data_IF_704307733340
#
_entry.id   IF_704307733340
#
_cell.length_a   1.000
_cell.length_b   1.000
_cell.length_c   1.000
_cell.angle_alpha   90.00
_cell.angle_beta   90.00
_cell.angle_gamma   90.00
#
_symmetry.space_group_name_H-M   'P 1'
#
loop_
_entity.id
_entity.type
_entity.pdbx_description
1 polymer ?
#
# COMPACT_ATOMS: atom_id res chain seq x y z
N UNK A 1 4.48 16.52 -11.35
CA UNK A 1 4.39 16.65 -10.09
C UNK A 1 5.79 16.09 -9.00
N UNK A 2 5.33 16.63 -7.81
CA UNK A 2 6.94 16.79 -6.96
C UNK A 2 7.65 15.39 -5.95
N UNK A 3 8.49 15.88 -6.18
CA UNK A 3 9.22 14.40 -4.50
C UNK A 3 9.01 14.94 -3.31
N UNK A 4 8.21 14.45 -2.73
CA UNK A 4 7.90 14.84 -0.86
C UNK A 4 9.64 15.06 -0.52
N UNK A 5 9.34 16.26 0.69
CA UNK A 5 10.83 16.70 1.15
C UNK A 5 11.48 15.63 2.13
N UNK A 6 10.60 14.51 2.98
CA UNK A 6 10.93 13.56 3.87
C UNK A 6 11.67 12.15 2.99
N UNK A 7 10.93 11.86 1.56
CA UNK A 7 11.24 11.08 0.92
C UNK A 7 13.07 11.76 0.20
N UNK A 8 12.95 12.59 -0.04
CA UNK A 8 14.20 13.31 -0.75
C UNK A 8 15.17 13.53 0.63
N UNK A 9 14.82 13.73 2.17
CA UNK A 9 16.20 13.52 2.77
C UNK A 9 16.63 11.92 3.18
N UNK A 10 15.65 11.17 3.22
CA UNK A 10 15.84 9.72 3.38
C UNK A 10 16.91 8.90 2.31
N UNK A 11 16.57 9.40 0.99
CA UNK A 11 16.90 9.04 -0.25
C UNK A 11 18.58 9.60 0.20
N UNK A 12 18.56 10.93 0.32
CA UNK A 12 19.97 11.74 -0.08
C UNK A 12 20.70 11.57 0.87
N UNK A 13 20.46 10.55 1.87
CA UNK A 13 21.17 9.97 3.34
C UNK A 13 21.83 8.68 3.07
N UNK A 14 20.66 8.02 2.56
CA UNK A 14 20.96 6.82 2.17
C UNK A 14 22.24 6.20 0.60
N UNK A 15 21.97 7.21 -0.50
CA UNK A 15 23.17 7.82 -1.09
C UNK A 15 24.53 8.50 -0.57
N UNK A 16 24.16 8.90 0.42
CA UNK A 16 25.44 9.63 0.61
C UNK A 16 26.29 8.40 1.69
N UNK A 17 26.05 7.56 2.15
CA UNK A 17 26.42 6.74 3.03
C UNK A 17 27.00 5.89 2.23
N UNK A 18 26.27 5.19 1.09
CA UNK A 18 26.43 4.10 -0.12
C UNK A 18 27.33 4.41 -0.97
N UNK A 19 27.61 5.87 -1.69
CA UNK A 19 28.39 6.26 -2.77
C UNK A 19 29.32 6.97 -2.59
N UNK A 20 30.50 7.13 -3.41
CA UNK A 20 31.27 8.42 -2.99
C UNK A 20 31.28 9.38 -4.03
N UNK A 21 31.86 10.58 -3.85
CA UNK A 21 31.26 11.67 -4.72
C UNK A 21 31.29 11.99 -6.62
N UNK A 22 32.25 10.93 -7.32
CA UNK A 22 32.12 10.52 -8.30
C UNK A 22 31.01 9.77 -8.84
N UNK A 23 30.51 8.52 -8.02
CA UNK A 23 30.04 7.79 -8.22
C UNK A 23 28.48 8.28 -7.91
N UNK A 24 28.24 9.64 -7.06
CA UNK A 24 26.79 9.96 -6.90
C UNK A 24 26.86 10.79 -8.52
N UNK A 25 27.85 11.59 -8.71
CA UNK A 25 27.76 12.82 -9.82
C UNK A 25 27.35 11.55 -11.32
N UNK A 26 27.84 10.45 -11.56
CA UNK A 26 27.95 9.81 -12.56
C UNK A 26 26.13 9.25 -12.45
N UNK A 27 25.67 8.87 -11.05
CA UNK A 27 24.62 7.87 -11.00
C UNK A 27 23.03 9.68 -11.73
N UNK A 28 23.85 10.02 -10.87
CA UNK A 28 22.58 11.30 -11.10
C UNK A 28 22.17 12.05 -12.55
N UNK A 29 23.17 12.16 -13.33
CA UNK A 29 23.80 12.67 -14.36
C UNK A 29 22.89 11.39 -15.26
N UNK A 30 23.64 10.33 -15.28
CA UNK A 30 23.00 8.93 -16.05
C UNK A 30 21.57 8.90 -15.82
N UNK A 31 21.00 9.14 -14.66
CA UNK A 31 19.36 9.07 -13.93
C UNK A 31 18.59 10.04 -15.03
N UNK A 32 19.53 11.25 -15.20
CA UNK A 32 18.68 12.49 -15.82
C UNK A 32 18.66 13.89 -15.36
N UNK A 33 19.08 13.92 -13.82
CA UNK A 33 18.85 15.11 -12.97
C UNK A 33 19.47 16.21 -13.71
N UNK A 34 18.72 17.28 -13.73
CA UNK A 34 18.65 18.55 -14.48
C UNK A 34 19.67 19.51 -13.50
N UNK A 35 20.46 20.51 -14.55
CA UNK A 35 21.43 21.20 -14.13
C UNK A 35 22.57 20.32 -13.75
N UNK A 36 23.67 21.31 -13.36
CA UNK A 36 24.90 21.08 -13.21
C UNK A 36 25.22 20.77 -11.44
N UNK A 37 26.56 19.45 -11.59
CA UNK A 37 27.03 19.15 -10.32
C UNK A 37 26.83 19.92 -9.15
N UNK A 38 26.05 19.51 -8.64
CA UNK A 38 26.36 20.77 -7.13
C UNK A 38 27.40 20.83 -6.17
N UNK A 39 27.45 21.55 -5.41
CA UNK A 39 28.38 21.94 -4.29
C UNK A 39 27.97 21.24 -3.06
N UNK A 40 29.29 21.28 -2.00
CA UNK A 40 29.02 20.88 -0.92
C UNK A 40 29.11 19.42 -0.61
N UNK A 41 28.58 18.70 0.45
CA UNK A 41 29.01 17.37 1.00
C UNK A 41 28.13 16.07 -0.05
N UNK A 42 28.30 15.12 0.17
CA UNK A 42 27.55 14.29 -0.50
C UNK A 42 26.03 14.15 -0.16
N UNK A 43 25.20 14.33 0.72
CA UNK A 43 24.32 14.53 1.66
C UNK A 43 23.79 15.60 0.94
N UNK A 44 24.05 17.15 1.00
CA UNK A 44 23.81 18.26 0.71
C UNK A 44 23.40 18.25 -1.29
N UNK A 45 24.62 17.24 -1.62
CA UNK A 45 24.53 17.40 -3.18
C UNK A 45 23.36 16.53 -3.87
N UNK A 46 23.41 15.62 -2.93
CA UNK A 46 22.18 14.73 -2.79
C UNK A 46 20.49 15.20 -3.18
N UNK A 47 20.46 16.12 -1.36
CA UNK A 47 19.27 16.99 -1.65
C UNK A 47 19.01 17.86 -2.47
N UNK A 48 19.71 18.75 -2.91
CA UNK A 48 19.96 19.70 -4.10
C UNK A 48 19.57 18.70 -5.48
N UNK A 49 20.14 18.07 -5.94
CA UNK A 49 19.69 17.13 -6.92
C UNK A 49 18.46 16.81 -7.17
N UNK A 50 17.85 16.29 -5.82
CA UNK A 50 16.23 15.53 -5.34
C UNK A 50 15.50 16.82 -5.89
N UNK A 51 15.87 18.02 -5.00
CA UNK A 51 14.61 19.20 -4.75
C UNK A 51 14.60 19.16 -6.39
N UNK A 52 16.09 19.66 -7.34
CA UNK A 52 16.00 20.11 -8.78
C UNK A 52 15.19 19.26 -9.63
N UNK A 53 15.20 18.22 -9.63
CA UNK A 53 14.35 16.79 -9.74
C UNK A 53 12.53 17.18 -9.48
N UNK A 54 12.50 17.06 -8.51
CA UNK A 54 10.72 17.54 -7.88
C UNK A 54 10.71 19.15 -8.56
N UNK A 55 11.38 20.02 -8.77
CA UNK A 55 11.13 21.58 -9.19
C UNK A 55 11.04 21.49 -10.57
N UNK A 56 12.19 21.22 -11.85
CA UNK A 56 12.37 21.44 -12.90
C UNK A 56 11.86 20.45 -13.80
N UNK A 57 12.08 18.68 -13.67
CA UNK A 57 11.90 17.87 -13.70
C UNK A 57 10.39 17.04 -13.49
N UNK A 58 9.35 17.52 -12.96
CA UNK A 58 8.20 17.70 -12.36
C UNK A 58 7.68 16.32 -12.75
N UNK A 59 7.36 16.49 -13.79
CA UNK A 59 6.48 15.29 -14.90
C UNK A 59 7.31 13.84 -15.24
N UNK A 60 8.78 13.80 -15.05
CA UNK A 60 9.79 12.55 -14.89
C UNK A 60 10.49 12.32 -14.21
N UNK A 61 9.62 12.93 -13.05
CA UNK A 61 10.47 13.24 -11.53
C UNK A 61 10.30 11.43 -11.22
N UNK A 62 9.96 10.69 -11.06
CA UNK A 62 9.48 9.37 -10.66
C UNK A 62 9.84 8.30 -11.68
N UNK A 63 10.27 8.73 -13.23
CA UNK A 63 11.25 8.21 -14.16
C UNK A 63 12.90 8.17 -13.36
N UNK A 64 13.64 9.43 -13.81
CA UNK A 64 14.50 9.54 -13.25
C UNK A 64 15.23 8.70 -11.37
N UNK A 65 13.75 9.14 -10.69
CA UNK A 65 14.14 8.45 -9.42
C UNK A 65 14.42 6.33 -9.15
N UNK A 66 13.65 6.79 -10.30
CA UNK A 66 13.66 5.15 -10.72
C UNK A 66 15.00 4.28 -10.64
N UNK A 67 15.28 5.05 -11.95
CA UNK A 67 16.69 4.73 -12.57
C UNK A 67 17.90 5.31 -11.41
N UNK A 68 18.21 6.61 -10.77
CA UNK A 68 18.83 6.46 -9.79
C UNK A 68 18.81 5.44 -8.57
N UNK A 69 17.88 4.54 -8.42
CA UNK A 69 17.58 3.62 -7.28
C UNK A 69 17.81 2.50 -7.52
N UNK A 70 18.00 2.34 -9.23
CA UNK A 70 17.55 1.00 -10.08
C UNK A 70 18.93 0.13 -9.21
N UNK A 71 20.09 0.24 -9.47
CA UNK A 71 20.78 -0.49 -8.39
C UNK A 71 21.11 -1.18 -7.11
N UNK A 72 20.76 -0.35 -6.33
CA UNK A 72 20.33 -0.03 -4.87
C UNK A 72 19.24 -1.01 -4.54
N UNK A 73 18.15 -0.58 -5.36
CA UNK A 73 16.98 -1.89 -5.05
C UNK A 73 16.86 -3.05 -5.57
N UNK A 74 17.99 -3.70 -7.08
CA UNK A 74 17.50 -4.82 -7.35
C UNK A 74 18.84 -5.24 -7.36
N UNK A 75 19.63 -4.93 -6.34
CA UNK A 75 20.67 -5.58 -5.53
C UNK A 75 20.61 -7.19 -4.86
N UNK A 76 21.37 -8.25 -5.27
CA UNK A 76 20.56 -9.48 -4.77
C UNK A 76 21.09 -9.44 -3.22
N UNK A 77 19.75 -9.79 -2.35
CA UNK A 77 20.06 -10.16 -1.08
C UNK A 77 20.35 -11.45 -1.06
N UNK A 78 21.65 -11.41 -0.23
CA UNK A 78 22.10 -12.67 -0.14
C UNK A 78 21.61 -13.15 1.37
N UNK A 79 20.85 -14.82 1.27
CA UNK A 79 20.22 -15.42 1.85
C UNK A 79 20.78 -15.70 3.77
N UNK A 80 20.13 -15.84 4.47
CA UNK A 80 21.01 -15.58 5.85
C UNK A 80 21.74 -17.05 5.85
N UNK A 81 21.80 -17.65 5.00
CA UNK A 81 22.59 -18.89 4.85
C UNK A 81 23.71 -18.49 4.28
N UNK A 82 23.56 -17.64 3.42
CA UNK A 82 24.98 -16.97 2.42
C UNK A 82 25.67 -16.02 3.33
N UNK A 83 24.50 -15.33 3.92
CA UNK A 83 25.60 -14.31 4.98
C UNK A 83 26.44 -15.28 6.12
N UNK A 84 25.67 -15.85 6.29
CA UNK A 84 26.21 -17.37 7.86
C UNK A 84 27.20 -18.04 6.68
N UNK A 85 27.37 -18.34 5.61
CA UNK A 85 28.64 -18.96 4.90
C UNK A 85 29.78 -17.97 4.50
N UNK A 86 29.50 -16.38 4.88
CA UNK A 86 30.39 -15.49 4.63
C UNK A 86 31.44 -15.71 5.36
N UNK A 87 32.58 -15.67 5.22
CA UNK A 87 33.69 -15.65 6.25
C UNK A 87 33.89 -14.56 7.15
N UNK A 88 33.70 -15.09 8.30
CA UNK A 88 33.80 -14.10 9.33
C UNK A 88 34.99 -13.13 9.69
N UNK A 89 36.01 -13.26 8.44
CA UNK A 89 37.22 -12.65 9.53
C UNK A 89 37.45 -11.38 8.23
N UNK A 90 36.62 -11.00 7.15
CA UNK A 90 36.54 -9.67 6.59
C UNK A 90 35.10 -8.87 7.43
N UNK A 91 35.03 -8.54 8.75
CA UNK A 91 34.28 -7.75 9.24
C UNK A 91 33.60 -6.70 8.74
N UNK A 92 34.61 -6.34 7.98
CA UNK A 92 34.38 -4.73 7.48
C UNK A 92 33.36 -5.17 6.04
N UNK A 93 33.49 -5.91 5.12
CA UNK A 93 32.81 -6.41 4.06
C UNK A 93 31.11 -6.88 4.38
N UNK A 94 31.54 -7.90 5.49
CA UNK A 94 29.81 -8.09 6.19
C UNK A 94 29.28 -6.76 6.78
N UNK A 95 30.11 -5.70 7.78
CA UNK A 95 29.31 -4.79 8.01
C UNK A 95 28.68 -4.11 6.84
N UNK A 96 29.55 -3.81 6.07
CA UNK A 96 28.99 -2.86 4.90
C UNK A 96 28.17 -3.19 4.16
N UNK A 97 27.12 -4.96 3.92
CA UNK A 97 26.52 -5.47 3.04
C UNK A 97 25.01 -5.21 4.32
N UNK A 98 25.14 -5.32 5.65
CA UNK A 98 23.98 -4.93 6.89
C UNK A 98 24.02 -3.77 6.75
N UNK A 99 24.61 -2.58 6.12
CA UNK A 99 24.60 -1.78 6.18
C UNK A 99 23.87 -0.65 5.04
N UNK A 100 23.90 -1.46 3.44
CA UNK A 100 23.37 -1.46 2.52
C UNK A 100 22.10 -2.49 2.74
N UNK A 101 21.94 -3.15 2.86
CA UNK A 101 20.61 -3.89 3.25
C UNK A 101 19.44 -2.95 3.93
N UNK A 102 20.02 -2.52 5.49
CA UNK A 102 19.28 -1.23 6.11
C UNK A 102 19.03 0.08 5.26
N UNK A 103 19.41 0.68 4.96
CA UNK A 103 20.07 1.92 3.86
C UNK A 103 18.50 1.59 2.90
N UNK A 104 18.63 0.46 2.29
CA UNK A 104 17.70 -0.20 0.81
C UNK A 104 16.37 -0.10 1.41
N UNK A 105 16.19 -0.76 2.63
CA UNK A 105 14.47 -0.94 3.51
C UNK A 105 14.26 0.26 3.92
N UNK A 106 15.34 1.37 4.42
CA UNK A 106 14.96 2.51 4.38
C UNK A 106 14.38 3.42 3.82
N UNK A 107 15.24 3.08 2.39
CA UNK A 107 14.24 3.78 1.31
C UNK A 107 13.11 3.12 0.89
N UNK A 108 13.07 1.58 0.65
CA UNK A 108 11.84 1.39 0.11
C UNK A 108 10.43 1.86 1.03
N UNK A 109 10.59 1.73 2.73
CA UNK A 109 9.62 2.36 3.60
C UNK A 109 9.42 4.00 3.27
N UNK A 110 10.65 4.75 2.54
CA UNK A 110 10.18 5.52 2.61
C UNK A 110 9.50 6.16 1.16
N UNK A 111 9.57 5.31 0.02
CA UNK A 111 9.08 5.38 -0.96
C UNK A 111 7.95 4.92 -1.30
N UNK A 112 7.09 4.43 -0.31
CA UNK A 112 6.19 3.67 0.05
C UNK A 112 5.27 4.85 0.82
N UNK A 113 6.01 5.37 1.70
CA UNK A 113 5.18 6.18 2.74
C UNK A 113 4.66 7.88 1.39
N UNK A 114 5.43 7.74 0.74
CA UNK A 114 5.65 9.20 0.18
C UNK A 114 4.56 8.64 -1.25
N UNK A 115 4.34 7.73 -1.20
CA UNK A 115 2.76 7.13 -2.26
C UNK A 115 3.22 6.56 -3.55
N UNK A 116 5.31 6.16 -3.85
CA UNK A 116 6.22 5.34 -4.82
C UNK A 116 6.10 3.94 -4.69
N UNK A 117 5.74 3.41 -6.04
CA UNK A 117 6.14 1.82 -5.94
C UNK A 117 7.22 1.28 -6.95
N UNK A 118 7.97 0.81 -6.90
CA UNK A 118 9.05 -0.04 -7.51
C UNK A 118 8.90 -1.09 -8.34
N UNK A 119 8.80 -0.77 -9.63
CA UNK A 119 8.24 -1.96 -10.53
C UNK A 119 9.35 -2.76 -11.19
N UNK A 120 10.54 -2.43 -11.31
CA UNK A 120 11.70 -3.37 -11.80
C UNK A 120 12.36 -2.58 -12.92
N UNK A 121 13.50 -2.57 -13.40
CA UNK A 121 14.17 -2.02 -14.25
C UNK A 121 14.12 -0.10 -14.51
N UNK A 122 14.79 0.37 -13.46
CA UNK A 122 14.56 1.61 -13.09
C UNK A 122 12.93 2.30 -13.48
N UNK A 123 11.89 1.12 -13.48
CA UNK A 123 10.68 2.16 -13.25
C UNK A 123 9.61 2.39 -12.02
N UNK A 124 9.46 3.10 -12.10
CA UNK A 124 8.58 3.82 -10.48
C UNK A 124 7.02 4.36 -10.93
N UNK A 125 6.50 3.73 -10.46
CA UNK A 125 4.92 4.05 -10.76
C UNK A 125 4.35 4.74 -9.31
N UNK A 126 3.75 6.12 -9.36
CA UNK A 126 3.33 6.51 -8.39
C UNK A 126 1.74 6.82 -8.76
N UNK A 127 1.01 6.62 -7.96
CA UNK A 127 -0.23 6.77 -7.97
C UNK A 127 -1.41 5.92 -7.07
N UNK A 128 -2.12 5.86 -6.90
CA UNK A 128 -3.72 5.36 -6.42
C UNK A 128 -4.36 4.14 -5.41
N UNK A 129 -3.11 3.25 -5.45
CA UNK A 129 -3.16 2.14 -4.32
C UNK A 129 -2.26 2.73 -2.91
N UNK A 130 -1.67 3.38 -3.49
CA UNK A 130 -1.23 3.81 -1.68
C UNK A 130 -2.23 5.26 -1.19
N UNK A 131 -3.20 5.74 -1.51
CA UNK A 131 -3.91 6.38 -0.85
C UNK A 131 -4.77 6.06 -0.21
N UNK A 132 -5.89 5.43 -0.61
CA UNK A 132 -6.59 4.69 0.26
C UNK A 132 -6.02 4.15 1.67
N UNK A 133 -4.78 3.35 1.24
CA UNK A 133 -4.14 2.42 1.72
C UNK A 133 -3.21 3.21 2.97
N UNK A 134 -2.67 4.09 2.65
CA UNK A 134 -2.36 5.33 3.53
C UNK A 134 -3.45 5.95 4.15
N UNK A 135 -4.30 6.49 4.14
CA UNK A 135 -5.49 6.78 4.85
C UNK A 135 -6.17 6.20 5.33
N UNK A 136 -6.03 4.67 5.12
CA UNK A 136 -6.63 3.63 5.73
C UNK A 136 -5.64 3.30 6.90
N UNK A 137 -4.67 3.25 6.77
CA UNK A 137 -3.38 3.12 8.16
C UNK A 137 -3.68 4.17 9.20
N UNK A 138 -3.42 5.52 8.67
CA UNK A 138 -3.98 6.50 9.57
C UNK A 138 -5.27 6.13 10.00
N UNK A 139 -6.29 5.94 9.73
CA UNK A 139 -7.51 5.67 10.78
C UNK A 139 -7.93 4.20 11.21
N UNK A 140 -7.18 2.96 10.78
CA UNK A 140 -6.50 2.63 12.03
C UNK A 140 -5.94 2.16 12.62
N UNK A 141 -4.81 3.18 12.64
CA UNK A 141 -3.94 3.42 13.92
C UNK A 141 -5.22 4.78 15.12
N UNK A 142 -5.53 5.47 14.72
CA UNK A 142 -6.64 6.54 14.74
C UNK A 142 -7.37 5.75 15.87
N UNK A 143 -8.36 4.67 15.59
CA UNK A 143 -9.22 3.97 15.92
C UNK A 143 -8.72 2.72 16.73
N UNK A 144 -7.10 2.53 17.20
CA UNK A 144 -6.63 1.46 17.91
C UNK A 144 -7.36 0.11 16.85
N UNK A 145 -6.93 -0.15 16.33
CA UNK A 145 -7.86 -1.55 15.03
C UNK A 145 -6.43 -2.36 15.45
N UNK A 146 -6.29 -2.89 16.14
CA UNK A 146 -4.86 -4.13 15.92
C UNK A 146 -4.88 -4.71 14.96
N UNK A 147 -6.01 -5.80 15.27
CA UNK A 147 -6.15 -6.72 14.57
C UNK A 147 -6.44 -6.95 12.62
N UNK A 148 -6.57 -5.49 12.39
CA UNK A 148 -6.94 -4.59 11.28
C UNK A 148 -4.94 -4.50 10.43
N UNK A 149 -4.26 -4.06 11.65
CA UNK A 149 -2.68 -3.51 11.53
C UNK A 149 -2.27 -4.64 10.20
N UNK A 150 -2.30 -5.92 10.92
CA UNK A 150 -1.62 -7.50 10.69
C UNK A 150 -2.04 -7.62 9.25
N UNK A 151 -3.80 -7.56 8.91
CA UNK A 151 -3.89 -7.97 7.46
C UNK A 151 -3.39 -6.64 6.54
N UNK A 152 -3.46 -5.83 6.61
CA UNK A 152 -3.08 -4.47 5.87
C UNK A 152 -1.53 -4.92 5.70
N UNK A 153 -0.49 -4.72 6.99
CA UNK A 153 0.86 -5.18 6.50
C UNK A 153 1.06 -6.26 5.50
N UNK A 154 0.22 -7.57 5.81
CA UNK A 154 -0.03 -8.65 4.66
C UNK A 154 -0.33 -8.30 3.13
N UNK A 155 -1.42 -7.26 3.13
CA UNK A 155 -2.24 -7.16 1.96
C UNK A 155 -0.67 -6.13 1.08
N UNK A 156 -0.18 -5.59 1.78
CA UNK A 156 0.91 -4.27 1.57
C UNK A 156 2.08 -5.10 0.46
N UNK A 157 2.53 -6.21 1.22
CA UNK A 157 3.74 -7.04 0.99
C UNK A 157 3.26 -7.90 -0.17
N UNK A 158 2.01 -8.41 -0.30
CA UNK A 158 2.08 -9.35 -1.52
C UNK A 158 1.10 -9.61 -2.54
N UNK A 159 0.61 -8.48 -2.52
CA UNK A 159 -0.36 -8.27 -3.86
C UNK A 159 0.06 -8.33 -5.24
N UNK A 160 2.02 -8.18 -5.18
CA UNK A 160 2.35 -8.56 -6.61
C UNK A 160 2.60 -9.79 -7.06
N UNK A 161 3.27 -10.59 -5.51
CA UNK A 161 3.76 -11.89 -5.43
C UNK A 161 2.67 -13.10 -5.36
N UNK A 162 1.25 -12.77 -4.87
CA UNK A 162 0.27 -13.73 -4.15
C UNK A 162 -0.80 -13.32 -4.36
N UNK A 163 -1.82 -12.97 -5.73
CA UNK A 163 -2.66 -12.43 -5.97
C UNK A 163 -3.86 -12.65 -4.85
N UNK A 164 -4.30 -14.06 -5.26
CA UNK A 164 -5.17 -14.49 -4.19
C UNK A 164 -4.83 -14.45 -2.03
N UNK A 165 -3.88 -14.63 -1.82
CA UNK A 165 -4.04 -13.88 -0.45
C UNK A 165 -3.70 -12.71 -0.21
N UNK A 166 -3.45 -11.42 -1.52
CA UNK A 166 -4.06 -10.27 -1.34
C UNK A 166 -5.89 -10.17 -1.20
N UNK A 167 -6.37 -10.95 -1.74
CA UNK A 167 -7.40 -10.96 -1.80
C UNK A 167 -8.28 -11.26 -0.59
N UNK A 168 -7.37 -11.89 -0.22
CA UNK A 168 -8.29 -12.17 1.23
C UNK A 168 -8.44 -11.80 2.08
N UNK A 169 -6.84 -10.95 2.28
CA UNK A 169 -6.50 -10.25 3.48
C UNK A 169 -7.43 -8.73 3.17
N UNK A 170 -7.79 -8.51 1.42
CA UNK A 170 -8.62 -7.07 1.63
C UNK A 170 -10.36 -7.66 1.74
N UNK A 171 -10.51 -8.67 2.16
CA UNK A 171 -12.00 -9.39 2.76
C UNK A 171 -11.67 -9.39 3.96
N UNK A 172 -10.47 -9.44 4.84
CA UNK A 172 -10.29 -9.72 6.18
C UNK A 172 -10.70 -8.37 6.59
N UNK A 173 -10.19 -7.22 5.63
CA UNK A 173 -9.97 -6.12 6.33
C UNK A 173 -11.59 -5.18 6.19
N UNK A 174 -12.38 -5.81 5.29
CA UNK A 174 -13.67 -5.13 5.42
C UNK A 174 -14.63 -5.77 6.07
N UNK A 175 -14.53 -7.31 6.11
CA UNK A 175 -15.08 -7.98 7.29
C UNK A 175 -14.69 -7.48 8.87
N UNK A 176 -13.77 -7.27 9.46
CA UNK A 176 -13.48 -6.46 10.34
C UNK A 176 -14.49 -5.23 10.62
N UNK A 177 -13.99 -4.24 9.74
CA UNK A 177 -14.45 -3.25 10.13
C UNK A 177 -16.13 -2.97 10.01
N UNK A 178 -16.48 -4.13 9.55
CA UNK A 178 -18.02 -4.25 9.43
C UNK A 178 -18.52 -4.37 10.70
N UNK A 179 -17.77 -5.60 11.27
CA UNK A 179 -18.10 -6.53 12.71
C UNK A 179 -17.60 -5.76 13.42
N UNK A 180 -17.22 -4.66 13.34
CA UNK A 180 -16.62 -3.40 14.55
C UNK A 180 -17.55 -2.53 14.80
N UNK A 181 -18.04 -2.23 13.47
CA UNK A 181 -19.13 -0.90 13.54
C UNK A 181 -20.89 -1.97 14.03
N UNK A 182 -20.96 -3.30 13.44
CA UNK A 182 -22.19 -4.12 14.33
C UNK A 182 -22.28 -4.16 15.73
N UNK A 183 -20.61 -4.36 16.47
CA UNK A 183 -20.33 -4.06 17.59
C UNK A 183 -20.47 -2.58 18.08
N UNK A 184 -20.15 -1.73 18.14
CA UNK A 184 -20.44 0.08 18.45
C UNK A 184 -21.49 0.41 18.62
N UNK A 185 -22.23 -0.19 16.61
CA UNK A 185 -23.86 0.90 16.27
C UNK A 185 -24.79 -0.35 17.40
N UNK A 186 -24.23 -1.02 18.16
CA UNK A 186 -25.19 -2.21 18.64
C UNK A 186 -26.24 -2.39 17.76
N UNK A 187 -25.65 -3.05 16.98
CA UNK A 187 -26.69 -3.97 15.77
C UNK A 187 -27.14 -4.88 16.03
N UNK A 188 -28.08 -5.52 15.54
CA UNK A 188 -28.31 -7.31 15.73
C UNK A 188 -27.70 -7.98 14.81
N UNK A 189 -26.38 -8.52 15.46
CA UNK A 189 -25.63 -9.36 14.50
C UNK A 189 -26.02 -10.08 13.50
N UNK A 190 -25.74 -10.94 12.26
CA UNK A 190 -26.73 -11.80 11.41
C UNK A 190 -26.03 -13.05 11.83
N UNK A 191 -27.23 -13.78 11.85
CA UNK A 191 -26.98 -15.57 12.10
C UNK A 191 -25.66 -16.20 11.88
N UNK A 192 -25.34 -15.94 10.46
CA UNK A 192 -23.94 -16.38 9.21
C UNK A 192 -23.10 -15.11 9.73
N UNK A 193 -21.90 -15.02 9.91
CA UNK A 193 -21.11 -13.68 9.77
C UNK A 193 -20.53 -14.12 8.36
N UNK A 194 -21.07 -13.18 7.40
CA UNK A 194 -20.07 -13.45 6.26
C UNK A 194 -20.15 -12.09 5.82
N UNK A 195 -19.05 -11.52 5.33
CA UNK A 195 -19.11 -10.02 4.49
C UNK A 195 -20.68 -9.23 4.05
N UNK A 196 -21.38 -10.53 3.19
CA UNK A 196 -22.52 -10.33 2.64
C UNK A 196 -23.67 -9.53 3.79
N UNK A 197 -23.66 -10.62 4.64
CA UNK A 197 -24.34 -10.38 5.78
C UNK A 197 -24.44 -9.00 6.53
N UNK A 198 -23.21 -9.37 7.24
CA UNK A 198 -22.30 -8.10 7.81
C UNK A 198 -23.07 -6.85 7.02
N UNK A 199 -22.36 -6.31 5.93
CA UNK A 199 -22.65 -5.54 4.65
C UNK A 199 -24.65 -5.16 4.74
N UNK A 200 -25.01 -6.02 4.81
CA UNK A 200 -26.56 -5.96 5.18
C UNK A 200 -27.44 -5.66 6.63
N UNK A 201 -26.50 -5.85 7.52
CA UNK A 201 -26.59 -5.46 8.89
C UNK A 201 -26.31 -4.13 9.12
N UNK A 202 -25.34 -3.42 8.49
CA UNK A 202 -24.55 -2.44 8.44
C UNK A 202 -25.25 -1.32 7.55
N UNK A 203 -25.33 -1.31 6.06
CA UNK A 203 -25.69 -0.52 5.33
C UNK A 203 -27.21 0.56 5.60
N UNK A 204 -28.31 0.28 6.32
CA UNK A 204 -29.06 0.93 6.71
C UNK A 204 -28.96 2.05 7.79
N UNK A 205 -27.61 1.88 8.78
CA UNK A 205 -27.60 2.47 10.11
C UNK A 205 -26.55 3.21 9.38
N UNK A 206 -26.03 3.95 8.21
CA UNK A 206 -24.91 4.51 7.73
C UNK A 206 -25.78 5.11 6.56
N UNK A 207 -26.97 4.96 6.26
CA UNK A 207 -27.89 5.65 4.88
C UNK A 207 -26.72 5.39 4.03
N UNK A 208 -26.56 4.14 4.06
CA UNK A 208 -25.76 3.74 2.30
C UNK A 208 -26.70 2.60 1.68
N UNK A 209 -28.48 2.70 2.23
CA UNK A 209 -29.32 1.35 1.38
C UNK A 209 -29.36 2.27 0.17
N UNK A 210 -29.18 1.72 -0.89
CA UNK A 210 -29.75 1.83 -2.48
C UNK A 210 -31.12 1.82 -2.54
N UNK A 211 -31.73 1.42 -2.01
CA UNK A 211 -33.76 1.09 -1.75
C UNK A 211 -33.94 2.64 -1.44
N UNK A 212 -33.42 3.45 -0.52
CA UNK A 212 -33.55 4.19 0.59
C UNK A 212 -32.85 5.60 -0.32
N UNK A 213 -31.93 5.45 -1.00
CA UNK A 213 -31.19 6.96 -2.31
C UNK A 213 -32.11 7.60 -2.36
N UNK A 214 -32.21 8.93 -2.83
CA UNK A 214 -33.12 9.80 -3.25
C UNK A 214 -32.31 10.17 -4.74
N UNK A 215 -31.24 10.21 -4.89
CA UNK A 215 -30.05 10.56 -5.65
C UNK A 215 -29.76 9.45 -6.97
N UNK A 216 -30.56 9.41 -7.98
CA UNK A 216 -30.43 8.00 -9.06
C UNK A 216 -28.93 7.40 -9.06
N UNK A 217 -27.62 8.75 -9.08
CA UNK A 217 -26.99 8.46 -9.17
C UNK A 217 -25.73 7.63 -8.09
N UNK A 218 -25.95 8.09 -6.70
CA UNK A 218 -25.66 7.80 -6.15
C UNK A 218 -26.05 6.25 -5.98
N UNK A 219 -27.36 6.34 -5.86
CA UNK A 219 -28.11 4.49 -5.77
C UNK A 219 -27.15 3.94 -6.51
N UNK A 220 -27.08 3.99 -8.16
CA UNK A 220 -25.92 3.26 -8.59
C UNK A 220 -24.65 3.04 -8.17
N UNK A 221 -23.79 3.75 -7.63
CA UNK A 221 -22.63 3.67 -6.64
C UNK A 221 -23.10 2.81 -5.60
N UNK A 222 -23.69 3.24 -4.50
CA UNK A 222 -24.12 1.96 -3.73
C UNK A 222 -24.71 0.57 -4.05
N UNK A 223 -25.46 0.21 -5.05
CA UNK A 223 -25.44 -1.15 -6.15
C UNK A 223 -23.70 -1.38 -5.83
N UNK A 224 -23.34 -0.61 -7.03
CA UNK A 224 -21.98 -1.08 -6.96
C UNK A 224 -21.22 -1.63 -5.57
N UNK A 225 -20.81 -0.75 -4.76
CA UNK A 225 -20.58 -1.41 -3.09
C UNK A 225 -21.20 -2.69 -2.98
N UNK A 226 -22.44 -3.49 -3.37
CA UNK A 226 -23.03 -4.36 -2.52
C UNK A 226 -22.59 -5.36 -3.68
N UNK A 227 -22.63 -5.14 -4.69
CA UNK A 227 -22.32 -6.25 -5.71
C UNK A 227 -20.52 -6.35 -5.44
N UNK A 228 -19.77 -5.52 -5.42
CA UNK A 228 -18.58 -5.47 -5.13
C UNK A 228 -18.33 -6.45 -3.53
N UNK A 229 -19.04 -6.62 -2.58
CA UNK A 229 -18.47 -6.72 -1.51
C UNK A 229 -19.17 -8.46 -1.33
N UNK A 230 -20.24 -8.89 -2.69
CA UNK A 230 -20.58 -10.25 -2.81
C UNK A 230 -19.38 -10.73 -3.86
N UNK A 231 -18.53 -9.95 -4.77
CA UNK A 231 -18.17 -10.35 -5.31
C UNK A 231 -16.74 -10.43 -4.77
N UNK A 232 -16.50 -10.14 -3.77
CA UNK A 232 -14.98 -10.04 -2.89
C UNK A 232 -15.44 -11.55 -1.71
N UNK A 233 -16.77 -11.59 -1.37
CA UNK A 233 -16.85 -12.59 -0.63
C UNK A 233 -16.50 -14.25 -1.61
N UNK A 234 -16.82 -13.87 -2.77
CA UNK A 234 -17.11 -15.62 -3.98
C UNK A 234 -15.75 -15.49 -3.83
N UNK A 235 -14.69 -14.24 -4.49
CA UNK A 235 -13.02 -14.77 -4.67
C UNK A 235 -12.36 -15.15 -3.30
N UNK A 236 -12.91 -14.57 -2.27
CA UNK A 236 -12.37 -15.37 -0.90
C UNK A 236 -12.81 -17.06 -0.67
N UNK A 237 -14.17 -17.22 -0.74
CA UNK A 237 -14.32 -18.85 -0.76
C UNK A 237 -14.41 -19.84 -1.95
N UNK A 238 -13.88 -18.84 -3.08
CA UNK A 238 -13.10 -20.12 -3.99
C UNK A 238 -11.92 -20.27 -3.43
N UNK A 239 -11.11 -20.08 -2.44
CA UNK A 239 -9.91 -20.58 -2.13
C UNK A 239 -10.90 -21.52 -1.22
N UNK A 240 -11.61 -21.92 -0.61
CA UNK A 240 -12.39 -22.88 -0.14
C UNK A 240 -12.47 -24.63 -1.64
N UNK A 241 -13.02 -23.70 -2.00
CA UNK A 241 -13.55 -24.32 -3.24
C UNK A 241 -12.37 -25.07 -4.21
N UNK A 242 -11.13 -24.16 -4.48
CA UNK A 242 -10.18 -24.64 -5.26
C UNK A 242 -9.29 -26.04 -4.39
N UNK A 243 -9.30 -25.87 -3.52
CA UNK A 243 -9.28 -27.32 -2.82
C UNK A 243 -10.12 -28.49 -2.97
N UNK A 244 -10.97 -28.50 -3.71
CA UNK A 244 -12.46 -29.39 -3.95
C UNK A 244 -12.53 -29.23 -5.63
N UNK A 245 -11.91 -28.83 -5.94
CA UNK A 245 -11.99 -28.37 -7.86
C UNK A 245 -11.48 -29.73 -8.18
N UNK A 246 -11.80 -30.30 -9.57
CA UNK A 246 -11.35 -31.08 -10.18
C UNK A 246 -10.41 -30.65 -11.10
N UNK A 247 -9.22 -30.82 -11.46
CA UNK A 247 -8.06 -30.40 -11.86
C UNK A 247 -8.35 -29.84 -13.14
N UNK A 248 -9.63 -29.98 -13.77
CA UNK A 248 -9.65 -29.89 -15.51
C UNK A 248 -10.09 -28.09 -15.42
N UNK A 249 -10.79 -28.11 -14.29
CA UNK A 249 -11.61 -26.86 -13.59
C UNK A 249 -10.67 -25.52 -13.07
N UNK A 250 -9.75 -26.00 -12.67
CA UNK A 250 -8.48 -25.27 -12.17
C UNK A 250 -7.97 -24.66 -12.67
N UNK A 251 -7.51 -25.21 -13.87
CA UNK A 251 -6.52 -24.54 -15.12
C UNK A 251 -7.01 -23.21 -15.97
N UNK A 252 -8.82 -23.15 -15.80
CA UNK A 252 -9.63 -22.18 -16.68
C UNK A 252 -9.82 -20.84 -15.71
N UNK A 253 -9.67 -20.67 -14.74
CA UNK A 253 -9.82 -19.51 -14.05
C UNK A 253 -8.67 -19.12 -12.96
N UNK A 254 -7.47 -18.38 -13.62
CA UNK A 254 -6.37 -17.84 -12.70
C UNK A 254 -6.77 -16.10 -12.96
N UNK A 255 -6.86 -16.04 -11.50
CA UNK A 255 -6.90 -14.36 -10.82
C UNK A 255 -5.56 -14.05 -11.33
N UNK A 256 -5.33 -13.56 -12.25
CA UNK A 256 -4.24 -12.13 -12.26
C UNK A 256 -4.13 -11.43 -11.78
N UNK A 257 -2.71 -10.66 -11.65
CA UNK A 257 -2.14 -9.64 -10.63
C UNK A 257 -3.26 -8.03 -10.77
N UNK A 258 -3.96 -8.38 -11.92
CA UNK A 258 -4.60 -7.07 -12.60
C UNK A 258 -5.96 -7.17 -11.72
N UNK A 259 -6.35 -8.28 -11.73
CA UNK A 259 -7.54 -8.56 -11.39
C UNK A 259 -7.58 -8.35 -9.39
N UNK A 260 -6.44 -8.94 -8.92
CA UNK A 260 -6.31 -8.39 -7.74
C UNK A 260 -6.15 -7.22 -6.96
N UNK A 261 -5.49 -6.76 -7.48
CA UNK A 261 -5.55 -4.82 -7.70
C UNK A 261 -6.38 -4.22 -7.48
N UNK A 262 -7.31 -4.56 -8.91
CA UNK A 262 -8.84 -3.98 -8.80
C UNK A 262 -9.36 -4.16 -7.75
N UNK A 263 -9.52 -5.19 -7.61
CA UNK A 263 -10.29 -5.79 -6.06
C UNK A 263 -9.64 -5.33 -4.97
N UNK A 264 -8.89 -5.53 -4.87
CA UNK A 264 -8.36 -4.93 -3.02
C UNK A 264 -7.87 -3.57 -3.07
N UNK A 265 -8.49 -2.99 -4.46
CA UNK A 265 -8.68 -1.09 -4.18
C UNK A 265 -9.84 -0.78 -3.92
N UNK A 266 -10.61 -1.23 -4.79
CA UNK A 266 -11.98 -1.30 -4.44
C UNK A 266 -12.30 -1.55 -2.87
N UNK A 267 -11.76 -3.17 -2.33
CA UNK A 267 -12.33 -2.93 -0.70
C UNK A 267 -11.76 -2.23 -0.19
N UNK A 268 -10.29 -1.42 0.07
CA UNK A 268 -9.64 0.07 0.48
C UNK A 268 -10.52 0.99 0.42
N UNK A 269 -10.87 1.35 -1.01
CA UNK A 269 -11.85 2.95 -1.02
C UNK A 269 -12.62 2.35 -0.13
N UNK A 270 -13.36 1.48 -0.53
CA UNK A 270 -15.19 1.01 0.14
C UNK A 270 -14.58 0.85 2.26
N UNK A 271 -13.34 0.80 2.47
CA UNK A 271 -13.16 0.64 3.98
C UNK A 271 -13.23 2.11 4.69
N UNK A 272 -12.49 2.80 3.62
CA UNK A 272 -12.61 4.12 4.04
C UNK A 272 -13.80 5.07 4.44
N UNK A 273 -14.50 4.68 3.15
CA UNK A 273 -16.25 5.03 3.05
C UNK A 273 -16.44 4.83 4.36
N UNK A 274 -16.37 3.14 4.77
CA UNK A 274 -17.19 2.99 6.23
C UNK A 274 -16.59 3.85 7.46
N UNK A 275 -15.41 3.51 7.46
CA UNK A 275 -14.97 4.33 8.90
C UNK A 275 -15.19 5.86 8.77
N UNK A 276 -15.47 6.50 7.22
CA UNK A 276 -16.03 8.15 7.72
C UNK A 276 -17.44 8.23 7.95
N UNK A 277 -18.34 7.56 7.17
CA UNK A 277 -19.20 7.28 7.77
C UNK A 277 -19.95 6.84 9.07
N UNK A 278 -18.92 5.72 9.68
CA UNK A 278 -19.20 5.48 10.98
C UNK A 278 -18.75 6.87 12.00
N UNK A 279 -17.74 7.84 11.49
CA UNK A 279 -17.26 8.95 12.33
C UNK A 279 -18.51 9.82 12.24
N UNK A 280 -19.08 9.94 10.91
CA UNK A 280 -20.21 11.02 11.03
C UNK A 280 -21.74 10.74 11.98
N UNK A 281 -21.71 9.32 12.23
CA UNK A 281 -22.78 8.65 12.76
C UNK A 281 -21.94 9.27 14.19
N UNK A 282 -20.94 9.19 14.64
CA UNK A 282 -20.83 8.83 16.21
C UNK A 282 -20.81 11.03 16.22
N UNK A 283 -20.08 11.33 15.59
CA UNK A 283 -20.52 12.86 15.71
C UNK A 283 -22.15 13.56 15.55
N UNK A 284 -22.67 13.01 15.23
CA UNK A 284 -24.22 12.81 14.64
C UNK A 284 -24.91 12.68 16.36
N UNK A 285 -24.71 11.66 17.32
CA UNK A 285 -24.79 11.08 18.12
C UNK A 285 -24.67 11.85 19.40
N UNK A 286 -23.62 12.37 19.19
CA UNK A 286 -23.11 13.53 20.34
C UNK A 286 -23.43 14.72 20.02
N UNK A 287 -23.96 15.46 18.72
CA UNK A 287 -24.41 16.59 18.98
C UNK A 287 -26.04 16.49 19.29
N UNK A 288 -26.70 15.26 19.38
CA UNK A 288 -28.17 14.78 19.85
C UNK A 288 -27.71 14.79 21.00
N UNK A 289 -26.76 14.54 22.37
CA UNK A 289 -26.88 14.28 23.29
C UNK A 289 -26.57 15.75 24.17
N UNK A 290 -25.54 16.25 23.40
CA UNK A 290 -25.58 17.88 24.02
C UNK A 290 -26.40 19.38 23.90
N UNK A 291 -27.48 19.37 22.67
CA UNK A 291 -28.45 19.91 22.50
C UNK A 291 -29.65 19.89 23.38
#
# INVERSE_FOLDING_TARGET
MTIPLPLIAVVADVLAERYTHDRLNLLFLEAGAPGDVPEGNKRAKCETWLRRISAEAADNAPAILGRLLEDMLEEEIPTPEQVRRAAPWAKAEHDLRIARHEGRERVKAALTRAGFAYLGAGRMMQGSIQVASRQLADLIKTRDLPALEAEFATLASRAALHPRDALSAAANIVEGVLGEMVAALMLTPPTNRTLSTLWTTVKPAINADPAAMPDPDLKKIAGAMAAMVDGLQGLRDDKSRAHAMRPELARSYRIEPRHARLAVNAALAFTVFLLEAWQVMEERKAREVTG
#
